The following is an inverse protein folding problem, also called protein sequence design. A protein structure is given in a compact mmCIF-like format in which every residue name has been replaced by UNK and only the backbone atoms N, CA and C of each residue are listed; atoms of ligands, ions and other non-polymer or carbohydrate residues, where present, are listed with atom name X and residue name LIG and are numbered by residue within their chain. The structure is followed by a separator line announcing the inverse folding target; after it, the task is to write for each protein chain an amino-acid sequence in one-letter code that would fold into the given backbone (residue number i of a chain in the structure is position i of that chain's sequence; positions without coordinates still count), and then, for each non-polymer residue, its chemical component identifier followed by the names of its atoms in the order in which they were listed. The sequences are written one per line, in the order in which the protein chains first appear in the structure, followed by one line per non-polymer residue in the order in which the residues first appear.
data_IF_027748560256
#
_entry.id   IF_027748560256
#
_cell.length_a   1.000
_cell.length_b   1.000
_cell.length_c   1.000
_cell.angle_alpha   90.00
_cell.angle_beta   90.00
_cell.angle_gamma   90.00
#
_symmetry.space_group_name_H-M   'P 1'
#
loop_
_entity.id
_entity.type
_entity.pdbx_description
1 polymer ?
#
# COMPACT_ATOMS: atom_id res chain seq x y z
N UNK A 1 27.53 -50.91 5.52
CA UNK A 1 27.81 -49.72 4.35
C UNK A 1 26.86 -48.72 4.97
N UNK A 2 26.72 -47.57 5.36
CA UNK A 2 25.95 -46.86 5.81
C UNK A 2 25.04 -46.61 4.83
N UNK A 3 23.95 -46.69 4.71
CA UNK A 3 22.67 -45.50 3.61
C UNK A 3 22.94 -44.57 3.88
N UNK A 4 23.41 -43.61 3.43
CA UNK A 4 23.53 -42.06 3.13
C UNK A 4 22.09 -41.79 2.69
N UNK A 5 20.75 -42.05 3.33
CA UNK A 5 19.64 -41.12 2.26
C UNK A 5 20.47 -39.98 1.91
N UNK A 6 20.33 -39.23 0.60
CA UNK A 6 20.55 -38.31 0.68
C UNK A 6 19.15 -37.16 0.73
N UNK A 7 19.42 -36.48 1.56
CA UNK A 7 17.81 -35.95 1.69
C UNK A 7 17.52 -35.03 0.35
N UNK A 8 16.39 -34.76 0.16
CA UNK A 8 16.22 -34.27 -1.41
C UNK A 8 15.16 -32.75 -1.20
N UNK A 9 15.36 -32.05 -2.10
CA UNK A 9 14.68 -30.73 -1.96
C UNK A 9 13.64 -30.93 -3.32
N UNK A 10 12.57 -29.84 -2.93
CA UNK A 10 12.07 -29.94 -4.40
C UNK A 10 12.04 -28.31 -5.17
N UNK A 11 12.73 -28.34 -6.09
CA UNK A 11 13.41 -26.75 -6.16
C UNK A 11 12.12 -25.98 -7.30
N UNK A 12 11.68 -25.15 -6.19
CA UNK A 12 10.27 -23.73 -6.85
C UNK A 12 9.98 -23.87 -8.15
N UNK A 13 11.40 -23.10 -8.78
CA UNK A 13 11.87 -22.83 -10.01
C UNK A 13 11.42 -24.10 -10.92
N UNK A 14 12.35 -25.17 -11.00
CA UNK A 14 12.62 -26.14 -12.40
C UNK A 14 11.26 -27.11 -11.58
N UNK A 15 10.61 -27.21 -10.57
CA UNK A 15 10.02 -28.46 -10.28
C UNK A 15 10.51 -29.69 -9.87
N UNK A 16 11.94 -29.96 -10.40
CA UNK A 16 12.45 -31.25 -10.21
C UNK A 16 13.32 -31.40 -8.72
N UNK A 17 13.44 -32.34 -8.18
CA UNK A 17 13.46 -33.53 -7.06
C UNK A 17 15.44 -33.13 -7.14
N UNK A 18 15.78 -32.11 -6.23
CA UNK A 18 17.33 -32.01 -6.33
C UNK A 18 17.68 -32.55 -5.28
N UNK A 19 18.95 -32.81 -4.96
CA UNK A 19 19.43 -33.20 -3.84
C UNK A 19 19.78 -31.70 -2.76
N UNK A 20 20.19 -31.37 -1.71
CA UNK A 20 19.91 -30.61 -0.86
C UNK A 20 21.67 -30.26 -0.64
N UNK A 21 21.75 -28.88 -1.84
CA UNK A 21 22.68 -28.44 -2.15
C UNK A 21 22.76 -26.78 -2.19
N UNK A 22 23.16 -25.85 -1.61
CA UNK A 22 23.01 -24.46 -1.54
C UNK A 22 22.48 -23.72 -2.75
N UNK A 23 22.66 -24.83 -4.12
CA UNK A 23 22.05 -24.23 -5.21
C UNK A 23 21.17 -25.39 -5.84
N UNK A 24 20.17 -25.16 -6.70
CA UNK A 24 19.83 -26.05 -7.60
C UNK A 24 20.60 -26.75 -8.38
N UNK A 25 21.09 -27.46 -8.88
CA UNK A 25 21.87 -28.16 -9.91
C UNK A 25 21.10 -27.99 -11.11
N UNK A 26 20.09 -27.81 -11.45
CA UNK A 26 19.84 -27.96 -12.74
C UNK A 26 19.39 -27.05 -13.14
N UNK A 27 18.73 -25.69 -12.42
CA UNK A 27 18.50 -24.09 -12.38
C UNK A 27 19.44 -22.96 -12.30
N UNK A 28 19.88 -23.33 -10.73
CA UNK A 28 21.01 -22.32 -10.64
C UNK A 28 19.97 -21.59 -8.91
N UNK A 29 18.92 -21.80 -8.98
CA UNK A 29 18.05 -21.28 -7.53
C UNK A 29 18.51 -21.59 -6.62
N UNK A 30 18.73 -20.73 -5.81
CA UNK A 30 19.62 -20.50 -4.02
C UNK A 30 18.31 -20.99 -3.11
N UNK A 31 18.21 -22.59 -3.10
CA UNK A 31 17.76 -23.32 -2.14
C UNK A 31 18.29 -23.00 -1.06
N UNK A 32 18.94 -22.13 -0.55
CA UNK A 32 19.51 -21.96 1.24
C UNK A 32 18.55 -21.17 1.84
N UNK A 33 18.16 -20.21 0.25
CA UNK A 33 16.67 -19.51 0.94
C UNK A 33 15.67 -20.35 1.39
N UNK A 34 15.41 -21.71 1.12
CA UNK A 34 14.31 -21.99 1.52
C UNK A 34 14.38 -22.88 2.90
N UNK A 35 15.86 -23.32 3.03
CA UNK A 35 15.89 -23.61 4.45
C UNK A 35 15.78 -22.36 5.50
N UNK A 36 15.95 -20.84 5.48
CA UNK A 36 15.91 -19.93 6.26
C UNK A 36 14.51 -19.67 6.92
N UNK A 37 13.80 -20.11 5.48
CA UNK A 37 12.05 -19.68 5.43
C UNK A 37 11.56 -20.87 6.27
N UNK A 38 11.82 -22.46 6.11
CA UNK A 38 11.53 -23.67 6.37
C UNK A 38 11.90 -23.22 8.13
N UNK A 39 13.18 -22.50 8.69
CA UNK A 39 13.39 -22.40 10.14
C UNK A 39 12.69 -21.62 10.74
N UNK A 40 12.36 -20.40 9.93
CA UNK A 40 11.72 -19.01 10.73
C UNK A 40 10.29 -19.67 11.30
N UNK A 41 9.20 -20.41 9.77
CA UNK A 41 8.39 -21.22 10.22
C UNK A 41 8.32 -22.00 11.33
N UNK A 42 9.42 -23.31 11.68
CA UNK A 42 9.37 -24.02 12.65
C UNK A 42 9.81 -23.26 14.38
N UNK A 43 10.61 -22.18 14.12
CA UNK A 43 10.48 -21.24 14.77
C UNK A 43 9.17 -20.61 15.03
N UNK A 44 8.27 -20.67 14.66
CA UNK A 44 6.79 -19.61 15.20
C UNK A 44 5.99 -20.23 15.36
N UNK A 45 6.27 -21.68 15.19
CA UNK A 45 4.92 -22.80 15.91
C UNK A 45 5.74 -23.40 17.10
N UNK A 46 6.70 -23.33 17.38
CA UNK A 46 7.10 -23.79 19.20
C UNK A 46 7.23 -22.51 20.07
N UNK A 47 6.85 -21.21 19.66
CA UNK A 47 6.43 -20.35 20.28
C UNK A 47 5.16 -19.92 20.72
N UNK A 48 4.11 -20.88 19.65
CA UNK A 48 2.86 -20.68 20.37
C UNK A 48 2.21 -22.28 21.18
N UNK A 49 3.10 -23.81 21.19
CA UNK A 49 2.98 -23.97 21.97
C UNK A 49 2.89 -24.74 23.76
N UNK A 50 3.76 -23.07 24.19
CA UNK A 50 4.28 -23.34 25.50
C UNK A 50 2.88 -22.75 26.21
N UNK A 51 1.78 -22.14 25.45
CA UNK A 51 0.66 -21.39 26.81
C UNK A 51 -0.91 -21.93 26.18
N UNK A 52 -0.80 -23.19 26.57
CA UNK A 52 -2.28 -23.58 26.43
C UNK A 52 -2.07 -25.12 27.26
N UNK A 53 -2.55 -24.95 28.59
CA UNK A 53 -2.50 -26.34 29.25
C UNK A 53 -4.47 -26.20 30.09
N UNK A 54 -5.26 -26.42 29.36
CA UNK A 54 -7.10 -26.51 29.79
C UNK A 54 -7.28 -28.00 29.16
N UNK A 55 -7.07 -28.82 30.24
CA UNK A 55 -7.70 -30.25 30.27
C UNK A 55 -9.00 -29.78 29.99
N UNK A 56 -9.59 -30.21 28.57
CA UNK A 56 -10.97 -30.60 28.47
C UNK A 56 -11.23 -32.23 28.03
N UNK A 57 -11.68 -32.64 28.37
CA UNK A 57 -11.85 -33.85 27.91
C UNK A 57 -12.82 -33.84 27.62
N UNK A 58 -13.18 -34.03 25.64
CA UNK A 58 -13.85 -34.84 24.96
C UNK A 58 -13.98 -35.95 24.52
N UNK A 59 -15.31 -36.55 24.99
CA UNK A 59 -15.73 -37.49 24.32
C UNK A 59 -16.03 -37.47 22.48
N UNK A 60 -14.90 -38.94 22.59
CA UNK A 60 -14.91 -38.98 21.14
C UNK A 60 -16.75 -39.36 20.70
N UNK A 61 -17.60 -39.00 19.57
CA UNK A 61 -18.54 -39.57 18.80
C UNK A 61 -17.90 -40.54 17.87
N UNK A 62 -18.77 -42.07 17.51
CA UNK A 62 -18.72 -42.61 16.44
C UNK A 62 -18.43 -42.73 15.04
N UNK A 63 -17.91 -43.21 14.61
CA UNK A 63 -17.46 -43.35 12.98
C UNK A 63 -19.25 -43.45 12.16
N UNK A 64 -19.59 -42.46 11.93
CA UNK A 64 -20.83 -42.20 10.84
C UNK A 64 -20.01 -43.09 9.53
N UNK A 65 -20.86 -44.23 8.60
CA UNK A 65 -20.46 -44.64 7.61
C UNK A 65 -20.59 -43.53 6.08
N UNK A 66 -19.42 -44.19 5.20
CA UNK A 66 -19.81 -43.42 3.56
C UNK A 66 -21.00 -43.60 3.34
N UNK A 67 -21.36 -43.04 2.15
CA UNK A 67 -22.30 -42.89 1.27
C UNK A 67 -21.68 -42.94 0.11
N UNK A 68 -21.84 -43.84 -0.80
CA UNK A 68 -21.69 -44.13 -2.18
C UNK A 68 -21.89 -43.15 -2.90
N UNK A 69 -21.22 -43.31 -4.22
CA UNK A 69 -21.08 -42.79 -5.47
C UNK A 69 -22.39 -42.45 -6.45
N UNK A 70 -22.06 -41.32 -7.37
CA UNK A 70 -23.08 -41.25 -8.35
C UNK A 70 -24.49 -40.70 -8.63
N UNK A 71 -25.23 -40.35 -9.52
CA UNK A 71 -24.74 -39.45 -10.34
C UNK A 71 -24.78 -37.85 -10.90
N UNK A 72 -24.27 -37.49 -12.10
CA UNK A 72 -24.73 -36.00 -12.69
C UNK A 72 -26.06 -35.79 -12.59
N UNK A 73 -26.70 -34.76 -12.65
CA UNK A 73 -28.12 -34.08 -13.10
C UNK A 73 -27.71 -33.46 -14.34
N UNK A 74 -28.69 -33.90 -15.17
CA UNK A 74 -28.77 -33.24 -16.87
C UNK A 74 -29.51 -31.74 -16.85
N UNK A 75 -29.21 -31.50 -17.97
CA UNK A 75 -28.97 -30.05 -18.10
C UNK A 75 -31.02 -29.81 -18.67
N UNK A 76 -31.14 -28.82 -17.31
CA UNK A 76 -32.77 -28.34 -18.16
C UNK A 76 -32.52 -26.69 -17.82
N UNK A 77 -32.98 -26.23 -19.31
CA UNK A 77 -32.93 -25.15 -20.30
C UNK A 77 -34.47 -24.86 -19.79
N UNK A 78 -35.09 -23.39 -19.52
CA UNK A 78 -36.29 -22.69 -19.00
C UNK A 78 -36.75 -22.75 -17.47
N UNK A 79 -37.41 -20.70 -17.53
CA UNK A 79 -37.60 -20.02 -18.39
C UNK A 79 -37.68 -19.10 -17.04
N UNK A 80 -38.05 -17.66 -17.48
CA UNK A 80 -39.09 -16.82 -16.81
C UNK A 80 -39.48 -17.13 -15.79
N UNK A 81 -39.30 -15.93 -15.16
CA UNK A 81 -40.75 -15.18 -13.98
C UNK A 81 -39.58 -14.08 -12.92
N UNK A 82 -40.15 -13.46 -13.19
CA UNK A 82 -39.80 -12.15 -12.18
C UNK A 82 -40.67 -12.32 -10.89
N UNK A 83 -39.97 -12.20 -9.92
CA UNK A 83 -40.73 -11.74 -8.42
C UNK A 83 -39.66 -10.23 -7.99
N UNK A 84 -40.33 -9.01 -7.84
CA UNK A 84 -40.13 -8.35 -7.07
C UNK A 84 -40.75 -8.48 -5.51
N UNK A 85 -39.98 -8.34 -4.76
CA UNK A 85 -39.76 -8.54 -3.22
C UNK A 85 -39.57 -7.12 -2.75
N UNK A 86 -40.36 -6.57 -2.39
CA UNK A 86 -39.99 -5.44 -1.58
C UNK A 86 -40.34 -6.42 -0.07
N UNK A 87 -38.82 -5.66 0.35
CA UNK A 87 -38.16 -6.05 1.80
C UNK A 87 -38.75 -4.34 2.54
N UNK A 88 -39.67 -4.61 3.18
CA UNK A 88 -39.72 -3.26 4.21
C UNK A 88 -38.55 -3.36 5.14
N UNK A 89 -38.14 -1.88 5.50
CA UNK A 89 -37.03 -1.60 5.74
C UNK A 89 -37.64 -1.17 7.68
N UNK A 90 -36.58 -2.38 7.93
CA UNK A 90 -36.92 -2.16 9.64
C UNK A 90 -35.71 -1.45 10.38
N UNK A 91 -36.15 0.01 10.98
CA UNK A 91 -35.24 1.14 11.51
C UNK A 91 -34.50 0.47 12.45
N UNK A 92 -33.16 0.29 12.74
CA UNK A 92 -32.17 -0.25 14.04
C UNK A 92 -32.87 1.35 15.25
N UNK A 93 -33.36 1.42 16.44
CA UNK A 93 -32.95 2.12 17.58
C UNK A 93 -31.72 2.44 17.53
N UNK A 94 -31.33 3.70 18.40
CA UNK A 94 -29.68 4.00 18.37
C UNK A 94 -29.33 3.34 19.41
N UNK A 95 -28.52 2.59 20.31
CA UNK A 95 -28.10 2.48 21.42
C UNK A 95 -27.32 3.56 22.09
N UNK A 96 -27.13 4.14 23.62
CA UNK A 96 -26.58 5.16 24.25
C UNK A 96 -25.32 4.88 24.32
N UNK A 97 -24.34 6.19 23.62
CA UNK A 97 -23.05 6.06 23.97
C UNK A 97 -22.62 6.34 25.27
N UNK A 98 -21.63 5.59 26.05
CA UNK A 98 -20.96 5.84 27.40
C UNK A 98 -19.76 6.66 26.84
N UNK A 99 -20.27 7.78 28.30
CA UNK A 99 -19.46 8.96 28.39
C UNK A 99 -18.02 8.23 29.03
N UNK A 100 -17.04 8.31 28.75
CA UNK A 100 -15.68 8.10 29.02
C UNK A 100 -15.50 9.00 29.73
N UNK A 101 -15.06 9.20 31.33
CA UNK A 101 -14.40 10.41 32.25
C UNK A 101 -13.06 10.47 31.90
N UNK A 102 -12.24 11.65 32.30
CA UNK A 102 -10.97 12.20 32.22
C UNK A 102 -10.28 11.23 33.42
N UNK A 103 -8.71 10.89 33.47
CA UNK A 103 -8.02 11.33 34.67
C UNK A 103 -6.50 11.03 33.97
N UNK A 104 -6.12 12.57 33.59
CA UNK A 104 -4.74 12.71 33.76
C UNK A 104 -4.12 12.99 35.26
N UNK A 105 -3.12 12.02 34.92
CA UNK A 105 -1.86 11.55 35.84
C UNK A 105 -0.73 11.74 35.53
N UNK A 106 0.03 13.48 35.25
CA UNK A 106 1.31 13.63 35.96
C UNK A 106 2.26 13.65 36.98
N UNK A 107 2.76 12.63 36.54
CA UNK A 107 4.09 12.49 37.89
C UNK A 107 4.87 13.02 37.65
N UNK A 108 4.91 13.97 38.47
CA UNK A 108 6.09 15.16 39.39
C UNK A 108 6.95 13.99 39.44
N UNK A 109 8.47 13.96 38.88
CA UNK A 109 10.07 13.61 39.96
C UNK A 109 10.66 14.69 39.79
N UNK A 110 11.05 15.29 41.29
CA UNK A 110 11.54 16.24 41.63
C UNK A 110 13.41 15.80 42.06
N UNK A 111 14.61 16.85 41.79
CA UNK A 111 15.83 17.23 42.63
C UNK A 111 17.10 15.93 42.48
N UNK A 112 18.09 16.84 41.34
CA UNK A 112 19.11 17.55 42.08
C UNK A 112 19.85 16.82 42.99
N UNK A 113 21.16 16.37 43.36
CA UNK A 113 22.55 17.50 43.24
C UNK A 113 23.57 17.32 42.46
N UNK A 114 24.09 18.62 41.90
CA UNK A 114 25.41 19.17 42.68
C UNK A 114 26.15 18.63 41.80
N UNK A 115 27.39 19.40 41.03
CA UNK A 115 28.54 20.63 41.83
C UNK A 115 29.14 21.05 40.59
N UNK A 116 29.91 22.07 41.07
CA UNK A 116 31.28 22.56 40.65
C UNK A 116 31.50 22.63 39.07
N UNK A 117 32.06 23.92 38.20
CA UNK A 117 32.74 24.78 39.11
C UNK A 117 32.83 26.48 37.92
N UNK A 118 33.11 27.58 38.45
CA UNK A 118 33.87 28.87 37.96
C UNK A 118 34.10 29.03 36.60
N UNK A 119 33.58 30.33 36.30
CA UNK A 119 34.19 31.69 36.51
C UNK A 119 33.45 32.64 35.53
N UNK A 120 33.56 34.09 35.50
CA UNK A 120 32.61 35.09 35.67
C UNK A 120 32.98 36.08 34.52
N UNK A 121 32.26 37.15 34.22
CA UNK A 121 32.66 38.17 33.51
C UNK A 121 32.16 38.21 32.07
N UNK A 122 30.72 38.84 31.56
CA UNK A 122 31.03 40.19 30.43
C UNK A 122 29.16 40.21 30.48
N UNK A 123 29.43 42.00 31.06
CA UNK A 123 27.90 42.72 31.15
C UNK A 123 27.91 43.23 29.80
N UNK A 124 26.71 42.75 28.86
CA UNK A 124 26.55 43.38 27.69
C UNK A 124 24.67 43.89 27.59
N UNK A 125 24.01 44.71 28.09
CA UNK A 125 22.99 45.27 28.33
C UNK A 125 22.60 45.51 26.95
N UNK A 126 21.86 44.66 26.34
CA UNK A 126 20.85 44.32 25.07
C UNK A 126 19.55 44.53 25.48
N UNK A 127 18.79 45.63 25.34
CA UNK A 127 17.40 45.82 25.08
C UNK A 127 17.11 45.58 23.60
N UNK A 128 16.48 44.17 23.64
CA UNK A 128 15.60 44.01 21.98
C UNK A 128 14.05 43.86 22.70
N UNK A 129 13.39 44.32 21.64
CA UNK A 129 12.29 44.89 21.63
C UNK A 129 10.97 43.67 21.80
N UNK A 130 9.34 43.29 22.12
CA UNK A 130 9.19 41.79 22.26
C UNK A 130 8.81 41.85 20.54
N UNK A 131 8.98 40.52 20.63
CA UNK A 131 8.57 39.35 19.33
C UNK A 131 7.26 39.52 19.34
N UNK A 132 6.62 39.93 18.32
CA UNK A 132 5.61 39.51 18.05
C UNK A 132 5.20 37.84 17.43
N UNK A 133 4.78 37.18 18.25
CA UNK A 133 4.12 35.43 17.95
C UNK A 133 3.17 35.80 16.36
N UNK A 134 4.20 35.79 15.18
CA UNK A 134 3.50 35.19 14.59
C UNK A 134 3.41 33.73 14.06
N UNK A 135 2.10 33.45 14.30
CA UNK A 135 1.59 31.85 13.93
C UNK A 135 2.38 31.71 12.26
N UNK A 136 3.60 31.14 12.52
CA UNK A 136 3.99 30.00 11.31
C UNK A 136 2.84 28.79 11.01
N UNK A 137 1.70 29.35 10.24
CA UNK A 137 1.17 28.22 9.62
C UNK A 137 1.86 27.70 8.73
N UNK A 138 2.59 26.59 9.35
CA UNK A 138 3.55 25.62 8.58
C UNK A 138 2.48 24.79 7.67
N UNK A 139 2.48 25.71 6.46
CA UNK A 139 2.07 24.90 4.57
C UNK A 139 2.76 23.39 5.06
N UNK A 140 1.65 22.52 5.32
CA UNK A 140 2.44 21.26 4.87
C UNK A 140 2.36 20.94 3.79
N UNK A 141 3.41 21.17 2.89
CA UNK A 141 3.59 20.56 1.41
C UNK A 141 3.76 18.72 1.60
N UNK A 142 2.59 18.63 1.51
CA UNK A 142 1.97 17.17 1.28
C UNK A 142 2.59 16.55 -0.18
N UNK A 143 3.15 17.40 -0.90
CA UNK A 143 3.84 16.46 -2.35
C UNK A 143 4.71 15.53 -2.23
N UNK A 144 4.52 14.34 -1.76
CA UNK A 144 5.41 13.15 -1.86
C UNK A 144 6.10 12.75 -2.94
N UNK A 145 5.95 14.27 -4.02
CA UNK A 145 6.52 13.88 -5.50
C UNK A 145 7.30 15.35 -5.61
N UNK A 146 8.10 15.07 -5.74
CA UNK A 146 8.86 16.39 -6.71
C UNK A 146 8.33 16.17 -8.32
N UNK A 147 8.33 17.40 -8.90
CA UNK A 147 7.72 17.31 -10.42
C UNK A 147 9.13 16.09 -11.19
N UNK A 148 10.16 16.38 -11.02
CA UNK A 148 11.07 15.89 -11.52
C UNK A 148 10.69 14.56 -11.25
N UNK A 149 10.84 13.54 -10.02
CA UNK A 149 10.62 12.09 -9.85
C UNK A 149 9.72 11.66 -10.32
N UNK A 150 8.29 12.87 -10.36
CA UNK A 150 7.17 12.17 -11.03
C UNK A 150 7.39 11.76 -12.96
N UNK A 151 8.05 12.80 -13.17
CA UNK A 151 8.59 12.15 -14.68
C UNK A 151 9.67 11.27 -15.41
N UNK A 152 10.83 10.56 -14.08
CA UNK A 152 11.17 10.05 -14.17
C UNK A 152 10.50 8.37 -14.17
N UNK A 153 9.68 8.11 -13.68
CA UNK A 153 8.68 7.03 -13.22
C UNK A 153 7.78 7.38 -14.51
N UNK A 154 7.44 7.89 -15.54
CA UNK A 154 6.45 8.36 -16.45
C UNK A 154 6.99 7.98 -17.61
N UNK A 155 9.11 8.60 -17.43
CA UNK A 155 9.30 7.93 -19.20
C UNK A 155 9.67 6.92 -19.28
N UNK A 156 9.78 5.88 -18.54
CA UNK A 156 10.40 4.33 -18.43
C UNK A 156 8.49 3.93 -19.55
N UNK A 157 8.75 3.58 -20.49
CA UNK A 157 7.64 2.65 -21.24
C UNK A 157 7.67 0.94 -20.73
N UNK A 158 7.68 0.92 -19.46
CA UNK A 158 7.68 -0.18 -18.38
C UNK A 158 6.43 -1.10 -19.32
N UNK A 159 5.99 -1.16 -20.46
CA UNK A 159 4.92 -2.62 -20.23
C UNK A 159 5.59 -3.54 -19.78
N UNK A 160 5.04 -3.28 -18.52
CA UNK A 160 4.83 -4.23 -17.23
C UNK A 160 3.53 -4.53 -16.85
N UNK A 161 2.99 -5.45 -16.92
CA UNK A 161 1.50 -6.31 -16.52
C UNK A 161 2.34 -5.84 -15.08
N UNK A 162 2.17 -5.23 -14.30
CA UNK A 162 1.78 -5.04 -12.58
C UNK A 162 0.53 -5.45 -12.29
N UNK A 163 0.44 -6.46 -11.60
CA UNK A 163 -0.87 -7.46 -11.00
C UNK A 163 -0.89 -6.46 -9.89
N UNK A 164 -1.68 -5.63 -9.77
CA UNK A 164 -1.62 -5.03 -8.32
C UNK A 164 -2.33 -5.96 -7.21
N UNK A 165 -2.16 -5.79 -6.12
CA UNK A 165 -2.61 -6.64 -5.20
C UNK A 165 -3.82 -5.83 -5.06
N UNK A 166 -5.06 -6.91 -4.50
CA UNK A 166 -6.30 -6.53 -4.36
C UNK A 166 -6.78 -5.31 -3.49
N UNK A 167 -5.82 -4.78 -2.30
CA UNK A 167 -5.99 -3.81 -1.31
C UNK A 167 -5.83 -2.49 -1.93
N UNK A 168 -4.45 -2.66 -2.96
CA UNK A 168 -4.04 -1.63 -3.46
C UNK A 168 -5.02 -1.16 -4.89
N UNK A 169 -5.50 -2.16 -5.43
CA UNK A 169 -6.87 -1.93 -6.60
C UNK A 169 -8.03 -1.16 -5.70
N UNK A 170 -8.23 -1.88 -4.64
CA UNK A 170 -9.94 -1.94 -3.88
C UNK A 170 -9.35 0.39 -3.43
N UNK A 171 -8.51 0.48 -2.79
CA UNK A 171 -7.66 1.90 -2.62
C UNK A 171 -8.32 2.46 -3.89
N UNK A 172 -7.83 2.30 -5.32
CA UNK A 172 -7.84 3.16 -6.56
C UNK A 172 -9.00 3.16 -7.13
N UNK A 173 -9.55 2.24 -7.00
CA UNK A 173 -11.19 2.05 -7.59
C UNK A 173 -11.90 3.53 -6.53
N UNK A 174 -12.28 3.18 -4.99
CA UNK A 174 -12.75 3.79 -4.43
C UNK A 174 -12.41 5.19 -4.22
N UNK A 175 -11.13 5.66 -4.71
CA UNK A 175 -10.53 6.83 -4.92
C UNK A 175 -10.99 7.52 -6.29
N UNK A 176 -11.16 6.84 -7.15
CA UNK A 176 -11.50 7.03 -8.38
C UNK A 176 -13.74 7.16 -8.61
N UNK A 177 -13.83 6.56 -7.73
CA UNK A 177 -15.76 6.26 -7.28
C UNK A 177 -15.90 7.98 -6.04
N UNK A 178 -15.12 8.13 -5.50
CA UNK A 178 -14.77 9.56 -4.95
C UNK A 178 -14.81 10.45 -5.48
N UNK A 179 -14.11 10.52 -6.28
CA UNK A 179 -13.53 12.31 -7.43
C UNK A 179 -14.90 11.97 -8.16
N UNK A 180 -15.20 10.73 -8.90
CA UNK A 180 -16.83 10.71 -9.73
C UNK A 180 -17.54 11.39 -9.32
N UNK A 181 -18.04 10.79 -7.66
CA UNK A 181 -19.29 11.36 -6.59
C UNK A 181 -19.02 12.63 -6.02
N UNK A 182 -18.05 13.31 -6.20
CA UNK A 182 -18.05 14.73 -5.34
C UNK A 182 -17.91 15.74 -6.85
N UNK A 183 -17.48 15.45 -8.29
CA UNK A 183 -18.15 15.85 -9.41
C UNK A 183 -19.67 15.72 -9.51
N UNK A 184 -20.22 14.44 -9.68
CA UNK A 184 -22.14 14.57 -9.31
C UNK A 184 -22.16 15.47 -8.28
N UNK A 185 -22.24 14.96 -7.64
CA UNK A 185 -22.97 15.69 -6.70
C UNK A 185 -22.89 17.52 -6.69
N UNK A 186 -21.74 18.15 -7.27
CA UNK A 186 -21.67 19.49 -7.65
C UNK A 186 -22.53 20.21 -8.49
N UNK A 187 -22.74 18.93 -9.62
CA UNK A 187 -23.85 19.46 -10.40
C UNK A 187 -25.46 19.09 -10.25
N UNK A 188 -25.41 18.26 -9.09
CA UNK A 188 -26.92 18.22 -8.36
C UNK A 188 -27.14 19.63 -7.70
N UNK A 189 -26.01 20.03 -7.26
CA UNK A 189 -26.28 21.12 -6.17
C UNK A 189 -26.38 22.53 -7.20
N UNK A 190 -25.93 22.46 -8.36
CA UNK A 190 -26.09 23.57 -9.24
C UNK A 190 -27.71 23.30 -10.12
N UNK A 191 -28.03 21.98 -10.19
CA UNK A 191 -29.63 22.19 -11.29
C UNK A 191 -30.20 21.94 -9.97
N UNK A 192 -30.19 22.71 -8.58
CA UNK A 192 -31.11 22.86 -7.67
C UNK A 192 -31.65 21.61 -7.18
N UNK A 193 -31.01 20.45 -7.48
CA UNK A 193 -31.91 19.10 -6.85
C UNK A 193 -31.88 19.16 -5.21
N UNK A 194 -30.84 19.47 -4.80
CA UNK A 194 -30.37 19.20 -3.30
C UNK A 194 -30.41 20.74 -2.75
N UNK A 195 -30.69 20.52 -1.37
CA UNK A 195 -30.49 21.63 -0.54
C UNK A 195 -28.95 21.94 -0.38
N UNK A 196 -28.80 23.07 0.14
CA UNK A 196 -27.27 23.53 0.10
C UNK A 196 -26.84 22.60 1.98
N UNK A 197 -27.80 22.47 2.44
CA UNK A 197 -27.47 22.27 3.86
C UNK A 197 -27.33 20.62 3.58
N UNK A 198 -28.27 19.48 2.51
CA UNK A 198 -28.20 18.40 2.78
C UNK A 198 -27.34 17.78 1.66
N UNK A 199 -26.72 18.84 0.86
CA UNK A 199 -25.29 19.00 0.09
C UNK A 199 -23.66 18.90 0.49
N UNK A 200 -24.24 19.90 1.81
CA UNK A 200 -22.59 20.31 2.57
C UNK A 200 -22.46 18.81 3.50
N UNK A 201 -23.39 18.62 3.98
CA UNK A 201 -23.02 17.01 4.90
C UNK A 201 -22.87 15.76 4.10
N UNK A 202 -23.36 15.89 2.79
CA UNK A 202 -22.79 14.53 2.31
C UNK A 202 -21.53 15.04 1.26
N UNK A 203 -21.62 16.28 0.97
CA UNK A 203 -20.34 16.49 -0.06
C UNK A 203 -18.92 16.83 0.90
N UNK A 204 -19.09 17.28 2.40
CA UNK A 204 -17.86 17.46 3.33
C UNK A 204 -17.47 15.68 3.68
N UNK A 205 -18.43 14.65 4.20
CA UNK A 205 -18.50 13.14 4.31
C UNK A 205 -17.11 12.84 3.05
N UNK A 206 -17.29 13.08 1.43
CA UNK A 206 -16.97 12.94 0.45
C UNK A 206 -15.41 12.74 0.72
N UNK A 207 -15.45 14.49 1.07
CA UNK A 207 -14.52 15.65 0.85
C UNK A 207 -13.11 14.67 2.47
N UNK A 208 -13.99 14.17 2.97
CA UNK A 208 -12.98 13.64 4.62
C UNK A 208 -12.44 12.02 3.57
N UNK A 209 -13.45 11.61 3.33
CA UNK A 209 -13.13 10.20 2.80
C UNK A 209 -12.12 10.24 1.69
N UNK A 210 -12.12 11.46 1.04
CA UNK A 210 -11.41 11.27 -0.55
C UNK A 210 -9.75 11.17 0.38
N UNK A 211 -9.66 12.19 1.70
CA UNK A 211 -8.32 12.77 2.01
C UNK A 211 -7.67 11.39 3.27
N UNK A 212 -8.46 10.21 3.59
CA UNK A 212 -8.44 9.12 3.88
C UNK A 212 -7.64 7.70 2.30
N UNK A 213 -8.75 8.02 1.28
CA UNK A 213 -7.98 7.36 0.56
C UNK A 213 -6.32 7.71 -0.13
N UNK A 214 -6.58 9.24 -0.72
CA UNK A 214 -4.95 9.94 -0.95
C UNK A 214 -3.97 9.76 0.05
N UNK A 215 -4.48 9.74 1.40
CA UNK A 215 -3.44 9.16 2.35
C UNK A 215 -2.98 7.82 2.46
N UNK A 216 -3.97 7.28 2.11
CA UNK A 216 -3.20 5.61 1.92
C UNK A 216 -2.97 4.95 0.41
N UNK A 217 -3.52 5.71 -0.20
CA UNK A 217 -2.32 5.59 -1.87
C UNK A 217 -0.84 6.17 -1.67
N UNK A 218 -1.33 7.31 -1.06
CA UNK A 218 0.19 7.56 -0.52
C UNK A 218 1.52 6.71 0.43
N UNK A 219 0.79 5.88 1.26
CA UNK A 219 1.59 5.31 2.11
C UNK A 219 2.05 4.10 1.26
N UNK A 220 1.44 3.65 0.19
CA UNK A 220 1.61 2.48 -0.87
C UNK A 220 2.58 3.25 -1.48
N UNK A 221 2.79 4.39 -1.84
CA UNK A 221 3.75 4.93 -2.61
C UNK A 221 5.18 4.79 -2.11
N UNK A 222 4.87 5.57 -0.54
CA UNK A 222 6.20 5.66 0.10
C UNK A 222 6.62 4.35 0.49
N UNK A 223 5.63 3.14 0.60
CA UNK A 223 6.31 1.91 0.68
C UNK A 223 6.80 1.37 -0.75
N UNK A 224 6.50 1.17 -2.03
CA UNK A 224 7.22 1.20 -2.90
C UNK A 224 8.29 1.58 -2.99
N UNK A 225 8.70 2.88 -2.81
CA UNK A 225 9.51 3.80 -3.05
C UNK A 225 10.88 3.23 -2.46
N UNK A 226 10.65 3.13 -0.36
CA UNK A 226 11.46 2.31 0.41
C UNK A 226 11.85 0.73 -0.28
N UNK A 227 11.04 -0.16 -1.04
CA UNK A 227 11.42 -1.46 -1.03
C UNK A 227 12.34 -1.50 -2.61
N UNK A 228 12.31 0.29 -3.39
CA UNK A 228 12.60 0.12 -4.70
C UNK A 228 14.37 0.89 -4.01
N UNK A 229 14.39 1.30 -3.31
CA UNK A 229 16.00 1.49 -2.59
C UNK A 229 16.33 0.60 -2.34
N UNK A 230 15.85 -0.36 -1.16
CA UNK A 230 16.40 -1.37 -0.56
C UNK A 230 17.05 -2.12 -1.66
N UNK A 231 15.98 -2.77 -2.71
CA UNK A 231 16.40 -3.67 -4.24
C UNK A 231 17.06 -3.02 -4.75
N UNK A 232 17.54 -2.18 -5.55
CA UNK A 232 18.81 -1.03 -5.60
C UNK A 232 19.72 -1.25 -4.94
N UNK A 233 19.82 -0.73 -3.80
CA UNK A 233 21.39 -1.13 -2.39
C UNK A 233 21.39 -2.85 -2.92
N UNK A 234 20.73 -3.82 -3.35
CA UNK A 234 21.54 -5.18 -3.22
C UNK A 234 21.70 -5.34 -4.73
N UNK A 235 20.88 -4.84 -4.93
CA UNK A 235 21.47 -5.06 -6.89
C UNK A 235 22.84 -4.28 -7.43
N UNK A 236 23.46 -3.27 -6.55
CA UNK A 236 24.36 -2.53 -6.40
C UNK A 236 25.44 -3.80 -5.87
N UNK A 237 25.36 -4.12 -4.68
CA UNK A 237 25.70 -5.02 -4.13
C UNK A 237 26.06 -6.10 -5.02
N UNK A 238 25.54 -6.76 -5.09
CA UNK A 238 25.49 -8.06 -6.13
C UNK A 238 26.40 -7.75 -8.02
N UNK A 239 25.97 -6.76 -8.22
CA UNK A 239 27.22 -6.28 -9.29
C UNK A 239 28.28 -6.58 -8.74
N UNK A 240 28.58 -5.04 -7.43
CA UNK A 240 30.09 -5.54 -7.15
C UNK A 240 31.07 -6.59 -6.94
N UNK A 241 29.78 -7.87 -6.31
CA UNK A 241 30.12 -8.86 -5.62
C UNK A 241 30.35 -9.93 -7.15
N UNK A 242 29.86 -9.76 -7.96
CA UNK A 242 30.13 -10.58 -9.52
C UNK A 242 31.36 -9.95 -9.96
N UNK A 243 31.49 -8.11 -10.21
CA UNK A 243 33.08 -7.74 -10.67
C UNK A 243 33.84 -8.50 -9.76
N UNK A 244 34.14 -8.51 -8.35
CA UNK A 244 35.15 -9.18 -7.97
C UNK A 244 35.44 -10.74 -8.12
N UNK A 245 34.40 -10.94 -8.43
CA UNK A 245 34.42 -12.39 -8.58
C UNK A 245 35.42 -12.34 -10.42
N UNK A 246 34.80 -12.15 -10.85
CA UNK A 246 35.85 -12.01 -12.40
C UNK A 246 36.77 -11.06 -12.43
N UNK A 247 37.19 -10.17 -11.10
CA UNK A 247 38.54 -9.83 -10.90
C UNK A 247 39.07 -11.03 -10.50
N UNK A 248 39.01 -11.75 -9.12
CA UNK A 248 39.36 -12.75 -8.84
C UNK A 248 39.96 -14.16 -9.83
N UNK A 249 38.98 -14.34 -10.22
CA UNK A 249 39.14 -15.36 -11.50
C UNK A 249 40.38 -14.68 -13.03
N UNK A 250 40.27 -13.80 -13.66
CA UNK A 250 41.44 -12.91 -14.37
C UNK A 250 42.68 -12.65 -13.74
N UNK A 251 42.63 -12.53 -12.21
CA UNK A 251 44.33 -12.81 -11.59
C UNK A 251 44.59 -14.22 -10.96
N UNK A 252 44.01 -15.51 -11.15
CA UNK A 252 43.87 -16.44 -11.48
C UNK A 252 43.39 -16.83 -9.50
N UNK A 253 43.27 -16.15 -8.65
CA UNK A 253 42.63 -16.53 -7.55
C UNK A 253 41.56 -17.08 -7.21
N UNK A 254 40.52 -16.85 -7.87
CA UNK A 254 39.10 -17.87 -8.33
C UNK A 254 39.89 -19.45 -9.15
N UNK A 255 39.18 -20.06 -8.92
CA UNK A 255 39.37 -21.46 -9.66
C UNK A 255 38.35 -21.25 -10.48
N UNK A 256 38.16 -21.85 -12.10
CA UNK A 256 37.33 -22.36 -13.00
C UNK A 256 35.84 -22.76 -12.31
N UNK A 257 35.93 -23.62 -11.37
CA UNK A 257 34.80 -24.34 -10.94
C UNK A 257 34.14 -23.37 -10.29
N UNK A 258 34.89 -22.82 -9.03
CA UNK A 258 34.18 -21.11 -8.06
C UNK A 258 33.72 -20.77 -8.74
N UNK A 259 34.33 -20.31 -10.47
CA UNK A 259 33.97 -18.82 -11.20
C UNK A 259 32.06 -19.90 -11.54
N UNK A 260 32.17 -20.99 -12.17
CA UNK A 260 31.18 -21.42 -13.07
C UNK A 260 30.08 -21.66 -12.54
N UNK A 261 30.63 -21.96 -10.64
CA UNK A 261 28.92 -22.21 -10.01
C UNK A 261 28.44 -20.69 -9.21
N UNK A 262 29.11 -19.79 -9.14
CA UNK A 262 28.87 -18.47 -8.47
C UNK A 262 28.59 -17.30 -9.95
N UNK A 263 29.22 -17.28 -10.69
CA UNK A 263 28.92 -16.20 -11.65
C UNK A 263 27.39 -16.46 -11.96
N UNK A 264 26.50 -17.36 -12.25
CA UNK A 264 25.61 -18.02 -12.83
C UNK A 264 24.39 -16.82 -11.65
N UNK A 265 25.03 -17.77 -10.58
CA UNK A 265 24.09 -16.99 -9.08
C UNK A 265 24.06 -15.60 -8.91
N UNK A 266 25.11 -15.26 -9.52
CA UNK A 266 25.03 -13.61 -9.60
C UNK A 266 24.10 -12.57 -10.43
N UNK A 267 24.51 -13.55 -12.02
CA UNK A 267 23.58 -13.23 -12.67
C UNK A 267 22.40 -12.99 -12.53
N UNK A 268 21.87 -14.39 -11.76
CA UNK A 268 20.39 -14.54 -11.93
C UNK A 268 19.82 -13.37 -10.32
N UNK A 269 20.69 -13.28 -9.85
CA UNK A 269 20.31 -12.44 -8.87
C UNK A 269 19.74 -11.07 -9.04
N UNK A 270 21.00 -10.08 -10.32
CA UNK A 270 21.07 -9.35 -10.57
C UNK A 270 19.74 -8.85 -11.76
N UNK A 271 19.69 -9.81 -12.63
CA UNK A 271 18.55 -9.86 -13.33
C UNK A 271 17.17 -10.33 -12.69
N UNK A 272 16.67 -10.66 -11.52
CA UNK A 272 15.41 -10.77 -10.61
C UNK A 272 15.39 -9.43 -10.13
N UNK A 273 16.17 -9.15 -9.66
CA UNK A 273 16.54 -7.44 -9.08
C UNK A 273 15.92 -6.64 -9.82
N UNK A 274 16.81 -6.12 -10.58
CA UNK A 274 16.22 -5.86 -11.76
C UNK A 274 14.87 -5.89 -12.44
N UNK A 275 14.34 -7.05 -12.58
CA UNK A 275 13.05 -7.44 -12.94
C UNK A 275 11.76 -6.37 -12.31
N UNK A 276 12.45 -6.93 -10.50
CA UNK A 276 11.54 -6.66 -9.69
C UNK A 276 11.15 -5.36 -9.00
N UNK A 277 12.61 -4.12 -9.18
CA UNK A 277 12.62 -3.41 -8.88
C UNK A 277 11.52 -2.72 -10.33
N UNK A 278 11.71 -2.98 -11.53
CA UNK A 278 10.84 -2.54 -13.07
C UNK A 278 9.52 -2.84 -12.25
N UNK A 279 9.26 -3.91 -11.66
CA UNK A 279 7.91 -4.39 -11.44
C UNK A 279 7.19 -3.55 -10.54
N UNK A 280 7.86 -3.25 -9.39
CA UNK A 280 7.71 -2.07 -8.24
C UNK A 280 7.49 -0.61 -8.65
N UNK A 281 8.30 -0.56 -9.72
CA UNK A 281 8.02 1.05 -10.59
C UNK A 281 7.02 1.08 -11.52
N UNK A 282 6.53 0.00 -12.02
CA UNK A 282 4.72 -0.02 -12.47
C UNK A 282 3.73 -0.16 -11.59
N UNK A 283 4.08 -0.95 -10.38
CA UNK A 283 3.47 -0.63 -9.30
C UNK A 283 2.84 1.52 -8.68
N UNK A 284 4.07 1.55 -8.10
CA UNK A 284 3.89 3.08 -8.42
C UNK A 284 3.57 3.86 -9.60
N UNK A 285 3.81 3.55 -10.77
CA UNK A 285 3.33 4.08 -11.75
C UNK A 285 1.31 3.91 -12.17
N UNK A 286 0.83 2.36 -11.44
CA UNK A 286 -0.53 2.06 -11.46
C UNK A 286 -1.44 3.25 -10.67
N UNK A 287 -0.62 3.57 -9.47
CA UNK A 287 -1.00 4.11 -8.59
C UNK A 287 -0.87 5.94 -8.77
N UNK A 288 -0.04 6.57 -9.25
CA UNK A 288 -0.47 7.37 -9.93
C UNK A 288 -1.30 8.11 -10.66
N UNK A 289 -1.61 6.55 -11.72
CA UNK A 289 -2.61 6.99 -12.98
C UNK A 289 -3.81 6.64 -12.67
N UNK A 290 -4.33 7.47 -11.57
CA UNK A 290 -5.99 7.37 -11.12
C UNK A 290 -6.46 7.21 -12.85
N UNK A 291 -6.48 8.40 -13.61
CA UNK A 291 -7.04 8.21 -14.93
C UNK A 291 -7.54 7.01 -15.46
N UNK A 292 -6.46 6.00 -15.91
CA UNK A 292 -6.69 5.19 -16.30
C UNK A 292 -7.28 3.78 -16.46
N UNK A 293 -7.92 4.25 -14.40
CA UNK A 293 -9.18 3.26 -13.88
C UNK A 293 -10.43 3.65 -14.39
N UNK A 294 -10.77 4.84 -14.56
CA UNK A 294 -11.66 5.65 -15.12
C UNK A 294 -11.76 4.97 -17.21
N UNK A 295 -13.26 4.84 -17.32
CA UNK A 295 -13.26 4.80 -18.87
C UNK A 295 -13.08 5.93 -19.12
N UNK A 296 -12.31 5.44 -20.22
CA UNK A 296 -12.16 7.07 -21.45
C UNK A 296 -13.17 7.68 -21.81
N UNK A 297 -14.30 7.13 -21.99
CA UNK A 297 -15.74 7.91 -22.01
C UNK A 297 -16.41 8.73 -21.29
N UNK A 298 -15.79 7.99 -19.57
CA UNK A 298 -16.31 8.56 -18.52
C UNK A 298 -15.35 9.69 -17.90
N UNK A 299 -14.12 9.48 -18.43
CA UNK A 299 -12.87 10.68 -18.08
C UNK A 299 -12.97 12.07 -18.78
N UNK A 300 -13.63 11.75 -19.88
CA UNK A 300 -13.94 12.97 -21.08
C UNK A 300 -15.22 13.63 -20.50
N UNK A 301 -16.20 12.99 -20.16
CA UNK A 301 -17.73 13.78 -19.51
C UNK A 301 -17.10 13.87 -18.17
N UNK A 302 -16.48 13.09 -17.07
CA UNK A 302 -16.20 14.23 -15.98
C UNK A 302 -15.53 15.33 -15.70
N UNK A 303 -14.38 15.32 -17.04
CA UNK A 303 -13.50 16.66 -17.09
C UNK A 303 -14.39 18.09 -18.05
N UNK A 304 -15.57 17.54 -18.55
CA UNK A 304 -16.09 18.80 -19.07
C UNK A 304 -17.44 18.61 -18.94
N UNK A 305 -17.89 17.89 -17.38
CA UNK A 305 -18.50 18.58 -16.50
C UNK A 305 -17.93 19.45 -15.17
N UNK A 306 -16.42 18.81 -14.77
CA UNK A 306 -15.87 19.79 -14.14
C UNK A 306 -15.63 21.08 -13.87
N UNK A 307 -15.24 21.06 -15.72
CA UNK A 307 -14.88 22.41 -16.49
C UNK A 307 -16.22 23.33 -16.08
N UNK A 308 -17.24 22.94 -16.86
CA UNK A 308 -18.74 23.93 -16.72
C UNK A 308 -18.91 24.13 -15.51
N UNK A 309 -19.25 23.10 -14.49
CA UNK A 309 -19.29 23.30 -13.22
C UNK A 309 -18.65 24.38 -12.63
N UNK A 310 -17.32 24.03 -12.60
CA UNK A 310 -16.16 25.40 -11.84
C UNK A 310 -16.47 26.61 -12.45
N UNK A 311 -17.01 26.69 -13.60
CA UNK A 311 -17.05 28.15 -14.52
C UNK A 311 -18.08 28.69 -14.00
N UNK A 312 -19.48 27.86 -13.79
CA UNK A 312 -20.92 28.60 -13.74
C UNK A 312 -21.33 28.15 -12.21
N UNK A 313 -20.08 27.65 -10.81
CA UNK A 313 -20.50 28.09 -9.76
C UNK A 313 -20.54 29.10 -9.09
N UNK A 314 -20.18 30.28 -9.60
CA UNK A 314 -20.28 31.76 -8.97
C UNK A 314 -21.44 32.57 -9.63
N UNK A 315 -22.46 31.72 -9.91
CA UNK A 315 -23.91 32.36 -10.69
C UNK A 315 -25.10 31.71 -10.05
N UNK A 316 -24.45 30.75 -9.03
CA UNK A 316 -25.54 29.81 -8.10
C UNK A 316 -26.03 31.03 -7.07
N UNK A 317 -27.13 31.04 -6.69
CA UNK A 317 -28.21 31.99 -5.95
C UNK A 317 -28.12 30.80 -4.78
N UNK A 318 -28.04 31.50 -4.03
CA UNK A 318 -28.64 30.72 -2.50
C UNK A 318 -28.00 29.56 -1.75
N UNK A 319 -26.50 29.20 -2.46
CA UNK A 319 -25.12 28.95 -2.13
C UNK A 319 -24.25 29.98 -1.12
N UNK A 320 -23.83 29.39 -0.06
CA UNK A 320 -23.34 30.43 0.45
C UNK A 320 -21.19 30.18 -0.36
N UNK A 321 -20.30 31.15 -0.42
CA UNK A 321 -19.51 31.66 -0.77
C UNK A 321 -18.02 30.78 -0.20
N UNK A 322 -18.65 30.27 0.86
CA UNK A 322 -17.68 29.33 1.44
C UNK A 322 -17.58 28.10 0.86
N UNK A 323 -19.13 27.28 0.71
CA UNK A 323 -19.07 25.94 -0.29
C UNK A 323 -18.59 25.72 -1.69
N UNK A 324 -18.87 27.29 -1.90
CA UNK A 324 -18.35 27.82 -3.69
C UNK A 324 -17.19 27.31 -3.65
N UNK A 325 -16.37 28.13 -2.63
CA UNK A 325 -15.13 27.90 -2.32
C UNK A 325 -14.18 26.63 -2.05
N UNK A 326 -14.96 25.60 -1.17
CA UNK A 326 -14.57 24.57 -1.42
C UNK A 326 -14.79 23.41 -2.71
N UNK A 327 -16.11 23.54 -3.57
CA UNK A 327 -16.35 22.90 -4.25
C UNK A 327 -15.26 23.13 -5.60
N UNK A 328 -15.11 24.44 -5.61
CA UNK A 328 -14.12 24.91 -6.91
C UNK A 328 -12.63 24.44 -6.16
N UNK A 329 -11.93 24.12 -5.05
CA UNK A 329 -10.94 23.53 -4.67
C UNK A 329 -11.10 22.17 -5.33
N UNK A 330 -11.76 21.52 -4.92
CA UNK A 330 -12.20 19.56 -5.10
C UNK A 330 -12.55 19.60 -6.38
N UNK A 331 -12.84 20.38 -7.17
CA UNK A 331 -13.03 20.26 -8.68
C UNK A 331 -12.09 20.86 -9.84
N UNK A 332 -11.21 21.75 -8.87
CA UNK A 332 -9.73 21.74 -9.23
C UNK A 332 -8.29 20.88 -9.04
N UNK A 333 -8.62 19.74 -7.96
CA UNK A 333 -8.03 18.96 -7.48
C UNK A 333 -8.64 17.76 -8.54
N UNK A 334 -9.96 17.30 -8.91
CA UNK A 334 -10.37 16.46 -9.65
C UNK A 334 -9.67 16.53 -10.95
N UNK A 335 -9.93 17.70 -11.19
CA UNK A 335 -9.21 17.97 -12.92
C UNK A 335 -7.42 17.41 -12.92
N UNK A 336 -7.23 18.50 -11.73
CA UNK A 336 -5.65 17.60 -11.94
C UNK A 336 -5.49 16.15 -11.87
N UNK A 337 -6.14 15.45 -11.62
CA UNK A 337 -6.08 14.65 -11.42
C UNK A 337 -6.53 13.54 -12.89
N UNK A 338 -7.65 14.34 -13.39
CA UNK A 338 -7.99 13.34 -14.65
C UNK A 338 -7.41 13.76 -15.94
N UNK A 339 -6.29 15.10 -15.62
CA UNK A 339 -5.24 15.35 -16.99
C UNK A 339 -4.18 15.10 -16.52
N UNK A 340 -3.61 14.55 -15.50
CA UNK A 340 -2.46 13.66 -15.43
C UNK A 340 -2.60 12.69 -15.64
#
# INVERSE_FOLDING_TARGET
MSNQTSEVIHCPNCKEDVPKTLYCLNCGYPLYKLEKQQKKEAEQIDETKEEVDMSVEIEQPAPVPEPETEPEPEIIEEDEEEQILEAEEEEPKPEPEPEIETTIEVEDNELIPEEEAITPESEKESEEPPLSEKLIEAEVKTDIFTPEERESYMTDEVKIEFAPDPLTKEVMENLAKNITLKIRLVRLLRESQVKEETFKKLFDSYVEQGRLWVSRRDEIIRRFKADIERMEQELVSARKDFELLEIRKNIGDASEEEYNIKAPAYKWDIEHLDKEIKNTRGGIQYVINLKKLIPEEEVEELKSMSETEYNELDDIEGVTSDTVASMKETLAEALAILES
#
